data_IF_446841500533
#
_entry.id   IF_446841500533
#
_cell.length_a   1.000
_cell.length_b   1.000
_cell.length_c   1.000
_cell.angle_alpha   90.00
_cell.angle_beta   90.00
_cell.angle_gamma   90.00
#
_symmetry.space_group_name_H-M   'P 1'
#
loop_
_entity.id
_entity.type
_entity.pdbx_description
1 polymer ?
#
# COMPACT_ATOMS: atom_id res chain seq x y z
N UNK A 1 -26.11 12.59 -6.42
CA UNK A 1 -24.97 12.66 -5.77
C UNK A 1 -24.88 13.56 -4.51
N UNK A 2 -25.94 14.55 -4.19
CA UNK A 2 -25.78 14.84 -3.01
C UNK A 2 -25.15 16.35 -3.02
N UNK A 3 -25.46 17.25 -4.34
CA UNK A 3 -24.94 18.46 -4.76
C UNK A 3 -25.91 19.06 -4.80
N UNK A 4 -26.26 20.21 -3.97
CA UNK A 4 -27.31 21.24 -3.67
C UNK A 4 -26.53 22.87 -4.56
N UNK A 5 -27.61 23.46 -4.73
CA UNK A 5 -27.51 25.34 -5.33
C UNK A 5 -26.67 25.69 -3.97
N UNK A 6 -26.93 25.63 -2.48
CA UNK A 6 -26.32 26.24 -1.23
C UNK A 6 -24.87 25.60 -0.78
N UNK A 7 -24.42 24.21 -1.12
CA UNK A 7 -23.78 23.76 -0.63
C UNK A 7 -23.99 22.82 0.46
N UNK A 8 -23.05 21.67 0.59
CA UNK A 8 -23.41 20.56 2.00
C UNK A 8 -22.24 20.75 2.77
N UNK A 9 -21.32 21.44 2.27
CA UNK A 9 -19.37 21.80 3.05
C UNK A 9 -19.06 23.44 2.60
N UNK A 10 -18.61 23.61 3.02
CA UNK A 10 -17.58 24.74 3.29
C UNK A 10 -17.77 25.91 2.04
N UNK A 11 -17.54 27.18 1.88
CA UNK A 11 -17.09 27.63 0.50
C UNK A 11 -18.74 27.52 0.00
N UNK A 12 -19.82 26.89 -0.26
CA UNK A 12 -20.75 26.55 -0.59
C UNK A 12 -20.51 25.24 -1.87
N UNK A 13 -19.36 24.02 -1.73
CA UNK A 13 -18.81 23.29 -2.24
C UNK A 13 -19.96 22.21 -1.76
N UNK A 14 -20.38 20.87 -2.44
CA UNK A 14 -21.07 19.93 -1.81
C UNK A 14 -20.04 18.45 -1.82
N UNK A 15 -19.79 17.94 -0.92
CA UNK A 15 -19.40 16.36 -0.48
C UNK A 15 -20.10 15.42 -1.44
N UNK A 16 -19.61 15.09 -2.62
CA UNK A 16 -19.79 14.24 -3.72
C UNK A 16 -20.03 12.84 -2.72
N UNK A 17 -21.93 12.53 -2.53
CA UNK A 17 -22.30 11.55 -1.74
C UNK A 17 -22.96 10.45 -2.79
N UNK A 18 -22.99 9.41 -2.64
CA UNK A 18 -23.88 8.20 -3.45
C UNK A 18 -24.89 7.82 -2.20
N UNK A 19 -26.46 8.49 -2.16
CA UNK A 19 -27.18 8.21 -1.19
C UNK A 19 -27.63 6.74 -0.94
N UNK A 20 -27.58 6.04 -0.10
CA UNK A 20 -27.89 4.96 0.19
C UNK A 20 -29.26 4.39 0.22
N UNK A 21 -30.27 5.28 0.53
CA UNK A 21 -31.85 5.74 0.61
C UNK A 21 -32.49 5.95 -1.04
N UNK A 22 -31.58 5.87 -2.23
CA UNK A 22 -31.95 6.31 -3.50
C UNK A 22 -32.51 5.45 -4.41
N UNK A 23 -32.52 3.96 -3.47
CA UNK A 23 -32.81 3.33 -4.36
C UNK A 23 -32.18 2.12 -5.27
N UNK A 24 -32.30 1.48 -6.18
CA UNK A 24 -31.90 0.85 -7.15
C UNK A 24 -30.60 2.25 -7.94
N UNK A 25 -29.56 1.67 -8.10
CA UNK A 25 -28.57 3.24 -8.37
C UNK A 25 -28.17 2.40 -10.41
N UNK A 26 -28.58 3.37 -11.37
CA UNK A 26 -27.61 2.47 -12.31
C UNK A 26 -26.24 2.53 -12.63
N UNK A 27 -25.95 1.20 -12.76
CA UNK A 27 -24.14 1.04 -12.54
C UNK A 27 -23.90 1.98 -13.81
N UNK A 28 -24.22 2.12 -15.02
CA UNK A 28 -23.71 2.64 -16.06
C UNK A 28 -23.34 4.03 -15.86
N UNK A 29 -24.68 4.76 -15.10
CA UNK A 29 -24.90 6.24 -14.79
C UNK A 29 -23.60 6.40 -14.06
N UNK A 30 -23.37 5.65 -13.29
CA UNK A 30 -22.75 6.05 -11.67
C UNK A 30 -20.72 5.72 -12.20
N UNK A 31 -21.00 4.98 -12.93
CA UNK A 31 -19.47 4.66 -14.19
C UNK A 31 -18.73 6.42 -14.88
N UNK A 32 -20.44 6.76 -15.45
CA UNK A 32 -20.09 7.61 -16.35
C UNK A 32 -19.85 9.17 -15.57
N UNK A 33 -20.62 9.12 -14.55
CA UNK A 33 -20.33 10.21 -13.37
C UNK A 33 -18.97 9.95 -12.81
N UNK A 34 -18.60 9.05 -12.25
CA UNK A 34 -17.05 9.03 -11.86
C UNK A 34 -16.05 9.45 -13.04
N UNK A 35 -16.41 8.98 -14.65
CA UNK A 35 -15.53 9.10 -14.93
C UNK A 35 -14.97 10.33 -15.22
N UNK A 36 -16.25 10.97 -15.76
CA UNK A 36 -16.46 12.90 -15.74
C UNK A 36 -15.77 13.23 -14.60
N UNK A 37 -15.82 13.00 -13.56
CA UNK A 37 -15.48 14.11 -12.26
C UNK A 37 -13.66 13.66 -11.93
N UNK A 38 -13.54 12.22 -12.10
CA UNK A 38 -11.93 12.01 -12.36
C UNK A 38 -11.18 12.83 -13.19
N UNK A 39 -11.90 12.94 -14.67
CA UNK A 39 -11.06 13.62 -15.58
C UNK A 39 -11.20 15.21 -15.37
N UNK A 40 -11.98 15.80 -14.56
CA UNK A 40 -12.02 17.23 -13.98
C UNK A 40 -10.82 17.38 -12.84
N UNK A 41 -11.26 16.24 -12.26
CA UNK A 41 -10.08 16.16 -10.93
C UNK A 41 -8.79 15.80 -11.36
N UNK A 42 -8.67 15.39 -12.36
CA UNK A 42 -6.90 15.49 -13.33
C UNK A 42 -6.28 16.65 -13.74
N UNK A 43 -7.56 17.54 -13.97
CA UNK A 43 -6.87 18.83 -14.26
C UNK A 43 -6.11 19.59 -13.16
N UNK A 44 -6.88 19.24 -11.97
CA UNK A 44 -6.27 20.02 -10.81
C UNK A 44 -4.49 19.40 -10.39
N UNK A 45 -3.26 20.40 -9.97
CA UNK A 45 -2.18 19.60 -9.18
C UNK A 45 -2.39 18.75 -8.16
N UNK A 46 -1.96 17.72 -8.54
CA UNK A 46 -2.08 16.16 -7.73
C UNK A 46 -1.64 17.05 -6.20
N UNK A 47 -1.66 16.50 -5.26
CA UNK A 47 -1.31 16.81 -3.85
C UNK A 47 0.09 15.84 -4.19
N UNK A 48 1.53 16.25 -3.59
CA UNK A 48 2.65 15.59 -2.99
C UNK A 48 2.45 14.41 -2.75
N UNK A 49 2.85 13.42 -3.15
CA UNK A 49 2.88 12.24 -2.75
C UNK A 49 4.12 11.72 -1.91
N UNK A 50 4.36 11.06 -0.45
CA UNK A 50 5.47 10.76 0.38
C UNK A 50 5.50 9.52 -0.89
N UNK A 51 6.53 8.95 -1.74
CA UNK A 51 7.06 8.11 -2.26
C UNK A 51 8.28 7.49 -1.67
N UNK A 52 8.30 7.52 -0.16
CA UNK A 52 9.07 6.76 0.52
C UNK A 52 8.45 5.44 0.88
N UNK A 53 9.79 4.83 1.03
CA UNK A 53 9.44 3.45 1.31
C UNK A 53 10.09 3.37 2.74
N UNK A 54 9.19 2.94 3.55
CA UNK A 54 9.25 2.37 5.17
C UNK A 54 9.57 1.32 5.16
N UNK A 55 10.67 0.44 6.00
CA UNK A 55 10.82 -0.73 6.09
C UNK A 55 9.80 -1.54 7.13
N UNK A 56 9.62 -0.75 8.63
CA UNK A 56 8.62 -1.68 9.09
C UNK A 56 7.08 -1.97 8.65
N UNK A 57 7.00 -0.89 8.06
CA UNK A 57 5.61 -1.11 7.10
C UNK A 57 5.65 -2.01 6.10
N UNK A 58 6.65 -2.11 5.05
CA UNK A 58 6.79 -3.34 4.05
C UNK A 58 6.82 -4.40 4.61
N UNK A 59 7.72 -4.52 5.64
CA UNK A 59 7.47 -5.88 6.85
C UNK A 59 5.93 -6.48 7.09
N UNK A 60 5.15 -5.38 7.53
CA UNK A 60 3.63 -5.95 8.20
C UNK A 60 2.75 -6.50 6.49
N UNK A 61 3.25 -5.36 5.40
CA UNK A 61 2.43 -5.44 4.26
C UNK A 61 2.78 -6.59 3.62
N UNK A 62 4.47 -6.80 3.77
CA UNK A 62 4.09 -8.72 3.66
C UNK A 62 3.80 -9.68 3.75
N UNK A 63 3.69 -9.62 5.27
CA UNK A 63 2.87 -10.67 6.46
C UNK A 63 1.25 -10.65 5.62
N UNK A 64 1.12 -9.53 5.28
CA UNK A 64 -0.45 -9.34 5.51
C UNK A 64 -0.98 -9.97 3.73
N UNK A 65 0.12 -9.79 3.10
CA UNK A 65 -0.08 -10.05 1.38
C UNK A 65 0.03 -11.66 1.65
N UNK A 66 1.16 -12.31 2.51
CA UNK A 66 1.41 -13.59 1.99
C UNK A 66 0.58 -14.08 2.94
N UNK A 67 -0.13 -13.82 3.74
CA UNK A 67 -1.43 -14.80 4.57
C UNK A 67 -2.42 -14.64 3.91
N UNK A 68 -3.29 -13.39 3.53
CA UNK A 68 -4.30 -13.02 2.74
C UNK A 68 -3.97 -13.94 1.25
N UNK A 69 -3.13 -13.72 0.76
CA UNK A 69 -2.41 -14.64 -0.89
C UNK A 69 -2.79 -15.95 -0.27
N UNK A 70 -2.42 -16.72 0.68
CA UNK A 70 -2.58 -17.62 1.23
C UNK A 70 -4.11 -18.70 1.57
N UNK A 71 -4.49 -17.43 2.33
CA UNK A 71 -6.04 -18.06 2.90
C UNK A 71 -6.79 -17.81 1.78
N UNK A 72 -7.21 -16.92 0.87
CA UNK A 72 -7.77 -16.76 -0.02
C UNK A 72 -7.30 -17.45 -1.47
N UNK A 73 -6.66 -18.00 -1.80
CA UNK A 73 -6.44 -18.77 -3.06
C UNK A 73 -5.81 -17.65 -4.38
N UNK A 74 -5.10 -16.76 -3.67
CA UNK A 74 -4.45 -15.57 -4.28
C UNK A 74 -3.29 -15.11 -4.49
N UNK A 75 -2.83 -16.66 -5.39
CA UNK A 75 -1.55 -16.26 -5.62
C UNK A 75 -0.77 -14.94 -6.26
N UNK A 76 -1.31 -13.95 -6.74
CA UNK A 76 -1.15 -12.74 -7.13
C UNK A 76 -0.93 -11.41 -5.74
N UNK A 77 -1.18 -12.18 -4.56
CA UNK A 77 -0.90 -11.24 -3.56
C UNK A 77 0.42 -12.28 -2.84
N UNK A 78 0.31 -13.47 -3.01
CA UNK A 78 1.82 -13.90 -2.53
C UNK A 78 2.92 -13.00 -3.52
N UNK A 79 2.73 -13.10 -5.03
CA UNK A 79 3.86 -12.55 -5.71
C UNK A 79 4.50 -10.82 -5.51
N UNK A 80 2.86 -10.24 -5.27
CA UNK A 80 3.48 -8.99 -4.55
C UNK A 80 4.26 -8.60 -3.17
N UNK A 81 3.57 -10.15 -2.28
CA UNK A 81 4.89 -10.05 -0.66
C UNK A 81 6.31 -10.22 -1.07
N UNK A 82 6.61 -11.47 -2.26
CA UNK A 82 7.82 -11.27 -2.81
C UNK A 82 8.26 -10.41 -3.31
N UNK A 83 7.76 -9.66 -4.12
CA UNK A 83 8.12 -8.32 -4.88
C UNK A 83 8.52 -7.25 -3.89
N UNK A 84 7.42 -7.30 -2.91
CA UNK A 84 8.15 -5.87 -1.90
C UNK A 84 8.98 -6.74 -0.71
N UNK A 85 9.40 -7.70 -0.36
CA UNK A 85 10.56 -8.27 0.31
C UNK A 85 11.69 -8.29 -0.62
N UNK A 86 11.89 -8.56 -1.85
CA UNK A 86 12.62 -8.36 -2.54
C UNK A 86 13.57 -7.02 -2.73
N UNK A 87 12.67 -5.76 -2.96
CA UNK A 87 12.67 -4.78 -2.21
C UNK A 87 13.63 -4.50 -1.27
N UNK A 88 13.15 -5.05 0.15
CA UNK A 88 13.12 -4.83 1.04
C UNK A 88 14.83 -5.25 1.41
N UNK A 89 15.03 -6.43 0.68
CA UNK A 89 15.78 -7.59 0.93
C UNK A 89 17.59 -6.73 -0.19
N UNK A 90 17.38 -5.99 -1.20
CA UNK A 90 17.93 -5.65 -2.41
C UNK A 90 18.37 -3.23 -1.83
N UNK A 91 17.73 -2.85 -1.05
CA UNK A 91 17.56 -1.51 -0.90
C UNK A 91 17.41 -1.02 0.68
N UNK A 92 17.01 -2.42 1.49
CA UNK A 92 17.30 -1.81 3.15
C UNK A 92 18.25 -2.81 3.38
N UNK A 93 18.61 -4.06 3.34
CA UNK A 93 19.64 -4.95 3.90
C UNK A 93 20.76 -4.73 2.93
N UNK A 94 21.50 -3.78 3.23
CA UNK A 94 22.92 -3.30 2.96
C UNK A 94 23.30 -4.25 3.53
N UNK A 95 25.15 -4.10 2.88
CA UNK A 95 26.00 -5.32 2.40
C UNK A 95 26.88 -5.97 4.06
N UNK A 96 26.26 -5.15 4.95
CA UNK A 96 26.97 -5.76 6.57
C UNK A 96 25.52 -6.33 7.32
N UNK A 97 24.10 -6.37 6.88
CA UNK A 97 23.12 -7.13 7.75
C UNK A 97 22.61 -5.82 8.10
N UNK A 98 22.60 -4.75 8.26
CA UNK A 98 22.10 -3.43 9.15
C UNK A 98 21.26 -3.30 8.24
N UNK A 99 20.30 -3.02 8.52
CA UNK A 99 18.35 -2.65 8.06
C UNK A 99 18.78 -1.03 8.16
N UNK A 100 18.36 -0.56 6.70
CA UNK A 100 17.76 1.26 6.83
C UNK A 100 16.10 0.96 7.19
N UNK A 101 16.47 2.13 7.54
CA UNK A 101 14.69 2.34 8.16
C UNK A 101 13.86 2.69 6.45
N UNK A 102 14.35 3.83 6.13
CA UNK A 102 13.45 4.37 4.83
C UNK A 102 14.13 4.14 3.65
N UNK A 103 14.24 4.38 2.29
CA UNK A 103 14.40 4.53 1.42
C UNK A 103 13.64 5.60 0.41
N UNK A 104 14.01 5.83 -1.00
CA UNK A 104 12.94 6.34 -1.84
C UNK A 104 14.04 6.66 -2.80
N UNK A 105 13.22 6.35 -4.02
CA UNK A 105 13.51 6.56 -5.52
C UNK A 105 14.33 5.34 -5.55
N UNK A 106 14.26 4.54 -5.44
CA UNK A 106 15.05 3.13 -5.27
C UNK A 106 16.57 3.52 -4.31
N UNK A 107 16.80 4.40 -3.10
CA UNK A 107 18.41 4.68 -2.80
C UNK A 107 17.94 4.27 -1.20
N UNK A 108 18.39 3.35 -0.33
CA UNK A 108 18.24 4.05 0.83
C UNK A 108 18.72 5.58 1.40
N UNK A 109 18.14 5.51 2.36
CA UNK A 109 18.45 6.98 3.35
C UNK A 109 19.14 6.38 4.57
N UNK A 110 20.39 7.67 4.64
CA UNK A 110 21.45 7.71 6.18
C UNK A 110 21.06 7.08 7.33
N UNK A 111 19.22 7.01 7.76
CA UNK A 111 19.35 6.58 9.00
C UNK A 111 18.51 5.16 9.19
N UNK A 112 19.90 4.61 9.90
CA UNK A 112 19.65 2.95 10.33
C UNK A 112 18.06 3.04 10.94
N UNK A 113 17.73 1.32 10.53
CA UNK A 113 16.50 0.83 11.12
C UNK A 113 16.79 1.08 12.66
N UNK A 114 15.49 0.72 12.99
CA UNK A 114 15.23 1.02 14.83
C UNK A 114 14.54 -0.67 15.11
N UNK A 115 14.71 -1.16 16.19
CA UNK A 115 13.99 -2.19 16.58
C UNK A 115 12.46 -2.36 15.76
N UNK A 116 11.81 -1.66 15.85
CA UNK A 116 10.71 -1.93 15.05
C UNK A 116 10.65 -2.03 13.58
N UNK A 117 11.58 -1.68 13.09
CA UNK A 117 12.41 -2.05 11.31
C UNK A 117 12.29 -3.45 11.38
N UNK A 118 13.38 -3.71 12.46
CA UNK A 118 13.91 -4.94 12.19
C UNK A 118 12.65 -6.09 12.64
N UNK A 119 11.87 -5.50 13.74
CA UNK A 119 11.42 -6.86 14.30
C UNK A 119 9.78 -6.71 13.06
N UNK A 120 8.99 -6.03 12.52
CA UNK A 120 8.12 -5.62 11.30
C UNK A 120 8.57 -6.97 10.09
N UNK A 121 9.89 -6.05 9.60
CA UNK A 121 10.86 -7.01 8.36
C UNK A 121 11.42 -8.38 8.37
N UNK A 122 11.56 -8.90 10.05
CA UNK A 122 11.43 -10.54 10.68
C UNK A 122 9.69 -11.52 10.18
N UNK A 123 8.89 -10.51 10.79
CA UNK A 123 7.59 -10.87 10.70
C UNK A 123 7.35 -11.36 9.18
N UNK A 124 7.37 -10.55 8.80
CA UNK A 124 7.03 -10.21 7.15
C UNK A 124 7.90 -11.18 6.47
N UNK A 125 9.01 -11.79 6.99
CA UNK A 125 9.98 -12.80 5.92
C UNK A 125 9.65 -14.29 6.32
N UNK A 126 9.53 -14.25 7.62
CA UNK A 126 9.00 -15.49 8.20
C UNK A 126 7.16 -16.03 7.58
N UNK A 127 6.44 -15.06 7.50
CA UNK A 127 5.51 -15.08 7.35
C UNK A 127 5.26 -16.13 5.70
N UNK A 128 6.08 -14.75 4.98
CA UNK A 128 6.43 -15.21 3.33
C UNK A 128 7.11 -16.73 3.20
N UNK A 129 8.28 -16.49 3.98
CA UNK A 129 8.44 -18.33 4.44
C UNK A 129 7.64 -19.29 4.51
N UNK A 130 6.54 -19.13 5.61
CA UNK A 130 5.87 -20.32 5.65
C UNK A 130 5.00 -20.56 4.75
N UNK A 131 4.48 -19.22 3.76
CA UNK A 131 3.78 -19.42 2.61
C UNK A 131 4.07 -19.68 1.40
N UNK A 132 5.32 -19.76 1.42
CA UNK A 132 5.86 -20.09 0.22
C UNK A 132 6.62 -21.47 0.38
N UNK A 133 7.44 -21.56 1.29
CA UNK A 133 8.24 -22.59 1.67
C UNK A 133 9.79 -22.45 1.28
N UNK A 134 10.15 -21.10 1.16
CA UNK A 134 11.78 -20.72 0.23
C UNK A 134 12.60 -20.39 1.44
N UNK A 135 13.10 -21.56 1.82
CA UNK A 135 13.85 -20.65 2.96
C UNK A 135 15.01 -19.83 2.88
N UNK A 136 15.72 -19.01 1.80
CA UNK A 136 16.40 -17.86 1.75
C UNK A 136 15.68 -16.44 2.73
N UNK A 137 14.27 -16.57 2.76
CA UNK A 137 13.19 -16.32 3.49
C UNK A 137 13.67 -15.97 5.23
N UNK A 138 14.01 -17.19 5.64
CA UNK A 138 14.51 -17.37 6.68
C UNK A 138 16.19 -17.20 7.41
N UNK A 139 16.53 -16.96 6.32
CA UNK A 139 18.09 -16.91 6.09
C UNK A 139 17.83 -14.81 6.18
N UNK A 140 17.11 -14.56 5.84
CA UNK A 140 16.62 -12.95 5.75
C UNK A 140 16.39 -12.57 7.08
N UNK A 141 15.48 -13.30 7.95
CA UNK A 141 15.00 -12.56 8.72
C UNK A 141 15.88 -12.91 10.33
N UNK A 142 17.03 -13.77 10.67
CA UNK A 142 17.94 -13.64 11.42
C UNK A 142 18.06 -15.04 12.25
#
# INVERSE_FOLDING_TARGET
FGVTEEGTFDEGASVLRLPGDAGPVDAARVAGVRARLLAARDERPHPGRDDKVVAAWNGLAIAALAETGAYFDRPDLVERATEAADLLVRVHLGEVARLTRTSKDGRAGDNAGVLEDYGDVAEGFLALAAVTGEGAWLEFAG
#
